data_IF_162730356019
#
_entry.id   IF_162730356019
#
_cell.length_a   1.000
_cell.length_b   1.000
_cell.length_c   1.000
_cell.angle_alpha   90.00
_cell.angle_beta   90.00
_cell.angle_gamma   90.00
#
_symmetry.space_group_name_H-M   'P 1'
#
loop_
_entity.id
_entity.type
_entity.pdbx_description
1 polymer ?
#
# COMPACT_ATOMS: atom_id res chain seq x y z
N UNK A 1 -7.13 2.41 5.89
CA UNK A 1 -8.10 3.01 5.20
C UNK A 1 -7.19 3.47 4.19
N UNK A 2 -7.64 3.37 2.73
CA UNK A 2 -6.92 4.41 1.65
C UNK A 2 -7.49 5.17 0.65
N UNK A 3 -6.10 6.12 0.24
CA UNK A 3 -6.78 7.36 -0.57
C UNK A 3 -5.77 6.91 -1.84
N UNK A 4 -6.31 7.62 -3.03
CA UNK A 4 -5.49 7.47 -4.27
C UNK A 4 -5.22 8.83 -4.22
N UNK A 5 -4.14 9.31 -4.10
CA UNK A 5 -3.56 11.23 -4.54
C UNK A 5 -2.99 11.26 -5.96
N UNK A 6 -3.09 11.91 -6.55
CA UNK A 6 -2.77 12.13 -8.20
C UNK A 6 -1.10 12.89 -7.75
N UNK A 7 -0.69 12.08 -8.84
CA UNK A 7 1.36 11.91 -8.81
C UNK A 7 1.49 13.23 -8.38
N UNK A 8 0.67 14.67 -9.42
CA UNK A 8 1.54 15.51 -9.35
C UNK A 8 1.05 16.56 -8.58
N UNK A 9 -0.02 15.71 -6.97
CA UNK A 9 0.53 16.30 -6.04
C UNK A 9 0.70 15.66 -4.64
N UNK A 10 1.60 14.58 -4.77
CA UNK A 10 2.05 13.11 -3.93
C UNK A 10 3.31 14.40 -3.42
N UNK A 11 4.12 14.94 -4.04
CA UNK A 11 4.98 14.97 -3.63
C UNK A 11 5.02 16.59 -2.60
N UNK A 12 4.05 17.21 -2.92
CA UNK A 12 3.35 18.01 -1.81
C UNK A 12 2.99 17.95 -0.93
N UNK A 13 1.68 16.81 -1.08
CA UNK A 13 1.50 16.13 0.30
C UNK A 13 2.08 16.04 1.29
N UNK A 14 3.57 14.83 0.79
CA UNK A 14 4.34 14.90 1.59
C UNK A 14 4.88 15.76 2.90
N UNK A 15 5.12 16.94 1.67
CA UNK A 15 5.66 17.57 2.35
C UNK A 15 4.94 18.49 3.54
N UNK A 16 3.57 18.79 3.28
CA UNK A 16 2.57 19.30 3.97
C UNK A 16 1.92 18.49 5.17
N UNK A 17 2.33 17.11 5.24
CA UNK A 17 2.08 16.16 6.40
C UNK A 17 2.58 15.72 6.75
N UNK A 18 4.27 16.59 6.62
CA UNK A 18 5.59 16.40 7.62
C UNK A 18 5.31 17.87 9.04
N UNK A 19 5.18 18.47 7.75
CA UNK A 19 4.95 19.95 9.09
C UNK A 19 3.50 19.62 9.84
N UNK A 20 2.29 18.90 9.11
CA UNK A 20 0.96 18.84 10.22
C UNK A 20 1.05 18.29 10.93
N UNK A 21 1.73 16.88 10.26
CA UNK A 21 1.85 16.18 12.20
C UNK A 21 2.76 16.25 13.03
N UNK A 22 3.38 17.32 12.72
CA UNK A 22 4.14 17.58 13.87
C UNK A 22 4.01 17.80 15.07
N UNK A 23 4.30 17.29 16.06
CA UNK A 23 3.61 17.38 17.35
C UNK A 23 2.56 16.38 18.06
N UNK A 24 2.15 16.07 16.88
CA UNK A 24 0.71 15.21 16.84
C UNK A 24 1.42 13.71 17.52
N UNK A 25 0.25 12.91 17.80
CA UNK A 25 0.80 11.37 18.33
C UNK A 25 0.41 10.38 16.63
N UNK A 26 0.19 11.24 15.59
CA UNK A 26 0.26 10.57 14.29
C UNK A 26 1.64 10.76 13.36
N UNK A 27 2.49 9.98 12.83
CA UNK A 27 3.69 9.64 12.13
C UNK A 27 3.37 9.35 10.62
N UNK A 28 4.24 10.05 9.66
CA UNK A 28 3.88 9.70 8.08
C UNK A 28 5.31 8.40 8.02
N UNK A 29 4.80 8.19 7.99
CA UNK A 29 5.68 7.01 7.22
C UNK A 29 5.90 6.62 5.91
N UNK A 30 7.31 7.15 5.17
CA UNK A 30 7.86 6.99 4.35
C UNK A 30 8.47 6.28 3.34
N UNK A 31 9.22 5.77 2.45
CA UNK A 31 10.78 4.55 1.87
C UNK A 31 11.72 4.97 2.92
N UNK A 32 11.38 5.86 3.73
CA UNK A 32 13.27 6.62 4.46
C UNK A 32 13.08 5.95 5.67
N UNK A 33 11.74 5.82 6.18
CA UNK A 33 11.94 6.11 8.17
C UNK A 33 10.61 4.50 8.44
N UNK A 34 9.73 3.91 7.26
CA UNK A 34 9.43 2.77 7.49
C UNK A 34 9.87 1.43 7.48
N UNK A 35 9.39 0.84 8.17
CA UNK A 35 10.22 -0.90 8.29
C UNK A 35 9.90 -1.54 7.27
N UNK A 36 9.09 -1.72 6.55
CA UNK A 36 9.08 -2.23 5.36
C UNK A 36 9.54 -1.85 3.98
N UNK A 37 9.87 -0.44 3.76
CA UNK A 37 10.60 0.54 2.69
C UNK A 37 9.82 0.86 1.69
N UNK A 38 8.46 1.04 2.61
CA UNK A 38 7.05 1.38 1.66
C UNK A 38 7.12 2.63 0.69
N UNK A 39 6.71 1.96 -0.89
CA UNK A 39 6.54 2.87 -2.08
C UNK A 39 5.73 3.92 -2.20
N UNK A 40 4.80 4.36 -0.82
CA UNK A 40 3.85 5.37 -0.74
C UNK A 40 3.94 5.84 0.71
N UNK A 41 2.95 6.43 1.23
CA UNK A 41 3.25 7.35 2.35
C UNK A 41 1.94 6.27 2.69
N UNK A 42 2.61 6.25 4.33
CA UNK A 42 1.29 5.59 5.50
C UNK A 42 1.39 6.43 6.55
N UNK A 43 0.17 6.99 7.51
CA UNK A 43 0.21 8.01 8.29
C UNK A 43 -0.43 7.03 9.32
N UNK A 44 0.32 6.83 10.90
CA UNK A 44 -0.03 5.84 11.73
C UNK A 44 0.44 6.16 12.79
N UNK A 45 -0.97 6.26 13.92
CA UNK A 45 -1.25 6.42 15.22
C UNK A 45 -0.68 5.76 16.05
N UNK A 46 0.56 6.12 16.98
CA UNK A 46 1.81 5.75 17.97
C UNK A 46 0.91 5.78 18.89
N UNK A 47 -0.14 5.98 18.99
CA UNK A 47 -0.91 5.23 20.59
C UNK A 47 -1.32 4.76 20.21
N UNK A 48 -1.81 3.40 19.32
CA UNK A 48 -2.67 2.16 19.20
C UNK A 48 -1.32 1.39 18.21
N UNK A 49 -1.70 0.19 18.73
CA UNK A 49 -0.82 -1.33 18.18
C UNK A 49 -2.07 -2.26 17.64
N UNK A 50 -1.75 -2.62 16.09
CA UNK A 50 -1.89 -3.79 15.54
C UNK A 50 -1.53 -4.64 15.58
N UNK A 51 -1.66 -5.86 16.24
CA UNK A 51 -1.41 -7.23 15.97
C UNK A 51 -2.05 -8.31 14.78
N UNK A 52 -1.02 -8.43 14.02
CA UNK A 52 -2.23 -8.95 12.69
C UNK A 52 -1.43 -10.78 12.83
N UNK A 53 -1.76 -11.23 12.26
CA UNK A 53 -1.94 -12.87 11.91
C UNK A 53 -0.25 -12.93 11.19
N UNK A 54 0.14 -11.73 10.38
CA UNK A 54 1.34 -12.05 9.01
C UNK A 54 1.92 -10.38 9.25
N UNK A 55 1.77 -9.73 10.69
CA UNK A 55 2.79 -8.57 10.64
C UNK A 55 3.89 -8.88 11.50
N UNK A 56 5.11 -8.75 11.27
CA UNK A 56 6.16 -8.82 11.70
C UNK A 56 7.02 -7.50 12.49
N UNK A 57 6.11 -6.69 12.41
CA UNK A 57 6.08 -5.36 13.69
C UNK A 57 4.87 -4.76 13.70
N UNK A 58 4.95 -4.42 14.83
CA UNK A 58 3.99 -3.41 15.54
C UNK A 58 3.59 -2.41 14.74
N UNK A 59 2.18 -2.00 14.24
CA UNK A 59 1.82 -0.85 13.56
C UNK A 59 0.63 -0.58 14.06
N UNK A 60 0.56 0.63 14.22
CA UNK A 60 -0.64 1.77 14.59
C UNK A 60 -1.76 1.56 13.25
N UNK A 61 -3.09 2.00 13.97
CA UNK A 61 -4.21 2.17 12.99
C UNK A 61 -3.78 3.38 12.09
N UNK A 62 -3.42 2.86 11.09
CA UNK A 62 -3.35 3.84 9.60
C UNK A 62 -4.52 3.79 8.81
N UNK A 63 -3.97 5.00 7.63
CA UNK A 63 -4.04 5.43 6.65
C UNK A 63 -3.06 5.21 5.26
N UNK A 64 -3.45 4.66 4.35
CA UNK A 64 -2.79 4.17 3.23
C UNK A 64 -3.08 5.83 2.49
N UNK A 65 -1.54 6.42 2.06
CA UNK A 65 -1.78 7.38 0.63
C UNK A 65 -1.25 6.90 -0.65
N UNK A 66 -1.64 6.39 -1.24
CA UNK A 66 -1.27 6.03 -2.87
C UNK A 66 -0.74 6.66 -3.55
N UNK A 67 0.25 7.26 -4.43
CA UNK A 67 -0.14 7.74 -5.46
C UNK A 67 -0.55 7.06 -7.09
N UNK A 68 -1.34 8.05 -7.53
CA UNK A 68 -1.93 7.35 -8.54
C UNK A 68 -1.72 8.21 -9.76
N UNK A 69 -0.58 7.23 -10.61
CA UNK A 69 -0.09 7.29 -11.82
C UNK A 69 -0.68 6.83 -13.08
N UNK A 70 0.20 7.13 -14.07
CA UNK A 70 0.04 7.18 -15.27
C UNK A 70 0.74 6.30 -16.10
N UNK A 71 0.31 5.53 -16.92
CA UNK A 71 0.91 4.47 -17.95
C UNK A 71 1.91 4.84 -19.17
N UNK A 72 2.34 4.26 -19.42
CA UNK A 72 3.30 4.61 -20.60
C UNK A 72 2.26 5.09 -21.94
N UNK A 73 3.30 5.36 -23.24
CA UNK A 73 2.32 5.94 -24.34
C UNK A 73 3.13 5.05 -25.18
N UNK A 74 2.82 4.33 -26.44
CA UNK A 74 1.32 4.23 -26.76
C UNK A 74 0.53 3.61 -25.66
N UNK A 75 -1.11 3.80 -24.64
CA UNK A 75 -1.74 2.82 -24.11
C UNK A 75 -1.55 1.07 -23.72
N UNK A 76 -1.55 0.34 -24.96
CA UNK A 76 -1.52 -0.59 -25.28
C UNK A 76 -0.19 -1.28 -24.37
N UNK A 77 0.55 -0.49 -24.03
CA UNK A 77 2.20 -0.57 -23.31
C UNK A 77 1.75 -0.80 -21.94
N UNK A 78 0.71 -0.59 -21.91
CA UNK A 78 0.25 -0.25 -19.73
C UNK A 78 0.56 -1.17 -19.23
N UNK A 79 -0.17 -2.67 -19.68
CA UNK A 79 -0.53 -4.00 -18.98
C UNK A 79 1.15 -4.25 -18.95
N UNK A 80 2.00 -4.59 -20.19
CA UNK A 80 3.18 -4.97 -20.32
C UNK A 80 4.56 -4.45 -19.19
N UNK A 81 3.96 -2.77 -19.49
CA UNK A 81 5.10 -1.68 -18.20
C UNK A 81 4.59 -2.24 -16.76
N UNK A 82 3.26 -2.29 -16.82
CA UNK A 82 2.56 -3.02 -15.23
C UNK A 82 3.07 -4.29 -14.83
N UNK A 83 2.79 -5.18 -15.86
CA UNK A 83 3.07 -6.91 -15.06
C UNK A 83 5.03 -6.34 -14.86
N UNK A 84 5.96 -5.89 -15.45
CA UNK A 84 7.49 -5.82 -15.29
C UNK A 84 7.26 -4.85 -14.00
N UNK A 85 6.69 -4.01 -13.60
CA UNK A 85 6.51 -3.35 -12.33
C UNK A 85 6.07 -4.07 -11.17
N UNK A 86 5.09 -4.77 -11.79
CA UNK A 86 4.73 -6.00 -10.45
C UNK A 86 5.64 -6.94 -10.08
N UNK A 87 6.69 -7.46 -11.42
CA UNK A 87 7.47 -8.33 -11.03
C UNK A 87 9.01 -7.97 -10.02
N UNK A 88 8.96 -6.39 -10.47
CA UNK A 88 10.35 -5.79 -9.69
C UNK A 88 9.85 -5.71 -8.01
N UNK A 89 8.47 -5.53 -8.15
CA UNK A 89 8.09 -5.65 -6.62
C UNK A 89 7.77 -6.58 -6.07
N UNK A 90 7.38 -7.49 -6.77
CA UNK A 90 7.77 -8.79 -6.01
C UNK A 90 9.21 -9.17 -5.78
N UNK A 91 10.08 -9.03 -6.40
CA UNK A 91 11.46 -9.21 -6.13
C UNK A 91 11.60 -8.67 -4.78
N UNK A 92 11.33 -7.05 -4.67
CA UNK A 92 11.84 -6.72 -3.91
C UNK A 92 10.89 -7.30 -2.32
N UNK A 93 9.83 -7.44 -2.49
CA UNK A 93 8.84 -7.94 -1.54
C UNK A 93 9.71 -9.32 -0.91
N UNK A 94 9.53 -10.40 -1.97
CA UNK A 94 10.83 -11.51 -1.59
C UNK A 94 12.03 -11.61 -0.97
N UNK A 95 12.54 -10.06 -1.60
CA UNK A 95 14.28 -10.02 -0.30
C UNK A 95 14.09 -9.38 0.63
N UNK A 96 13.20 -8.67 0.91
CA UNK A 96 12.67 -7.65 2.24
C UNK A 96 12.00 -8.73 3.16
N UNK A 97 11.05 -9.60 2.93
CA UNK A 97 10.31 -9.81 3.98
C UNK A 97 10.41 -11.34 4.77
N UNK A 98 10.03 -11.34 5.66
CA UNK A 98 10.61 -12.81 6.05
C UNK A 98 9.67 -14.15 5.68
N UNK A 99 10.83 -15.02 4.80
CA UNK A 99 10.60 -16.36 4.16
C UNK A 99 10.36 -17.29 5.33
N UNK A 100 10.15 -17.19 5.88
CA UNK A 100 9.55 -17.91 7.28
C UNK A 100 8.22 -18.67 7.21
N UNK A 101 7.07 -18.09 6.63
CA UNK A 101 6.14 -18.59 6.74
C UNK A 101 6.20 -19.20 5.28
N UNK A 102 7.00 -19.00 4.59
CA UNK A 102 6.78 -19.81 3.00
C UNK A 102 7.29 -21.20 2.82
N UNK A 103 6.59 -22.01 2.05
CA UNK A 103 6.88 -23.26 1.98
C UNK A 103 7.27 -23.79 0.60
N UNK A 104 8.12 -24.55 0.28
CA UNK A 104 8.51 -25.27 -0.71
C UNK A 104 9.37 -24.26 -1.59
N UNK A 105 8.56 -24.19 -3.29
CA UNK A 105 9.64 -23.19 -4.36
C UNK A 105 9.48 -21.89 -4.31
N UNK A 106 8.59 -21.29 -2.84
CA UNK A 106 8.55 -19.83 -2.62
C UNK A 106 9.96 -19.57 -1.63
N UNK A 107 9.78 -20.90 -1.11
CA UNK A 107 11.20 -20.70 0.63
C UNK A 107 12.52 -20.61 -1.03
N UNK A 108 12.73 -21.37 -1.51
CA UNK A 108 13.98 -21.22 -2.63
C UNK A 108 13.93 -20.11 -3.03
N UNK A 109 12.93 -19.87 -3.45
CA UNK A 109 13.12 -18.63 -4.91
C UNK A 109 13.53 -16.87 -3.99
N UNK A 110 12.96 -17.20 -2.24
CA UNK A 110 12.78 -16.27 -1.46
C UNK A 110 14.92 -15.65 -0.95
N UNK A 111 15.25 -17.34 -0.37
CA UNK A 111 16.25 -17.40 -0.36
C UNK A 111 17.49 -17.38 -1.55
N UNK A 112 17.30 -17.91 -2.78
CA UNK A 112 18.14 -17.18 -3.86
C UNK A 112 18.21 -15.94 -3.86
N UNK A 113 17.18 -15.03 -3.81
CA UNK A 113 16.63 -13.95 -4.07
C UNK A 113 17.40 -12.87 -3.14
N UNK A 114 17.29 -13.47 -1.69
CA UNK A 114 18.29 -12.64 -0.42
C UNK A 114 19.74 -12.87 -0.84
N UNK A 115 20.30 -14.08 -1.24
CA UNK A 115 21.86 -14.27 -1.36
C UNK A 115 21.91 -13.26 -3.20
N UNK A 116 21.75 -12.45 -3.92
CA UNK A 116 21.75 -12.09 -4.92
C UNK A 116 22.11 -10.19 -4.45
N UNK A 117 23.40 -10.05 -4.99
CA UNK A 117 24.46 -8.99 -4.33
C UNK A 117 23.42 -7.50 -4.57
N UNK A 118 22.53 -7.63 -5.13
CA UNK A 118 22.29 -6.11 -5.87
C UNK A 118 21.46 -5.52 -4.03
N UNK A 119 21.75 -4.30 -3.97
CA UNK A 119 20.85 -3.49 -2.65
C UNK A 119 19.39 -3.20 -3.25
N UNK A 120 18.31 -3.40 -2.17
CA UNK A 120 17.51 -2.82 -2.29
C UNK A 120 16.50 -2.04 -2.29
N UNK A 121 17.41 -0.73 -2.18
CA UNK A 121 17.14 0.90 -2.37
C UNK A 121 17.55 0.95 -3.63
N UNK A 122 18.53 0.21 -4.13
CA UNK A 122 18.37 0.73 -5.79
C UNK A 122 17.43 0.27 -6.51
N UNK A 123 17.10 -1.15 -6.20
CA UNK A 123 15.69 -1.54 -6.85
C UNK A 123 14.08 -0.61 -6.86
N UNK A 124 14.64 -0.40 -5.31
CA UNK A 124 13.32 0.19 -5.35
C UNK A 124 13.31 2.05 -5.96
N UNK A 125 14.58 2.64 -6.27
CA UNK A 125 14.90 3.79 -6.82
C UNK A 125 14.67 3.16 -8.57
N UNK A 126 14.83 2.57 -8.90
CA UNK A 126 14.47 2.00 -10.11
C UNK A 126 12.99 2.27 -10.52
N UNK A 127 12.20 1.21 -9.51
CA UNK A 127 11.06 1.40 -10.15
C UNK A 127 10.35 2.45 -9.85
N UNK A 128 10.73 3.27 -8.68
CA UNK A 128 10.12 5.02 -8.89
C UNK A 128 10.50 5.39 -10.40
N UNK A 129 11.65 5.35 -10.91
CA UNK A 129 12.20 6.42 -11.70
C UNK A 129 11.20 5.62 -12.78
N UNK A 130 11.32 4.16 -12.90
CA UNK A 130 10.37 3.75 -14.35
C UNK A 130 8.85 4.38 -14.09
N UNK A 131 8.18 4.31 -12.89
CA UNK A 131 7.03 4.81 -12.47
C UNK A 131 6.67 6.38 -13.26
N UNK A 132 7.55 7.12 -12.65
CA UNK A 132 7.65 8.37 -12.90
C UNK A 132 7.92 8.91 -14.12
N UNK A 133 8.78 7.91 -15.18
CA UNK A 133 9.27 8.26 -16.15
C UNK A 133 8.22 8.38 -16.83
N UNK A 134 6.92 7.57 -16.68
CA UNK A 134 5.36 7.23 -17.67
C UNK A 134 4.39 8.12 -16.45
N UNK A 135 4.96 8.49 -15.71
CA UNK A 135 4.04 8.94 -15.09
C UNK A 135 2.85 10.41 -15.47
N UNK A 136 3.61 11.20 -16.40
CA UNK A 136 2.99 12.46 -17.10
C UNK A 136 2.39 11.67 -18.60
N UNK A 137 3.10 10.91 -18.70
CA UNK A 137 3.02 10.29 -20.24
C UNK A 137 1.37 10.02 -20.77
N UNK A 138 1.04 8.98 -19.91
CA UNK A 138 0.07 8.31 -20.86
C UNK A 138 -1.70 8.97 -19.83
N UNK A 139 -2.68 9.62 -21.14
CA UNK A 139 -3.82 10.19 -20.50
C UNK A 139 -5.03 9.09 -20.51
N UNK A 140 -4.47 7.95 -20.78
CA UNK A 140 -5.77 6.81 -21.55
C UNK A 140 -5.80 6.04 -20.03
N UNK A 141 -4.90 5.99 -19.36
CA UNK A 141 -4.88 5.10 -17.87
C UNK A 141 -4.62 5.46 -16.50
N UNK A 142 -5.44 5.44 -15.73
CA UNK A 142 -4.88 5.40 -14.17
C UNK A 142 -4.41 4.21 -13.32
N UNK A 143 -2.92 4.21 -12.58
CA UNK A 143 -2.62 3.02 -11.73
C UNK A 143 -2.21 3.33 -10.72
N UNK A 144 -2.68 2.39 -10.10
CA UNK A 144 -2.34 2.48 -8.53
C UNK A 144 -1.16 0.87 -8.63
N UNK A 145 -0.09 1.49 -8.75
CA UNK A 145 1.01 0.42 -8.66
C UNK A 145 1.03 -0.41 -7.41
N UNK A 146 0.81 0.24 -6.27
CA UNK A 146 1.38 -0.24 -4.90
C UNK A 146 0.18 -1.22 -3.82
N UNK A 147 -0.93 -0.79 -5.16
CA UNK A 147 -2.30 -1.55 -4.40
C UNK A 147 -1.95 -2.97 -4.62
N UNK A 148 -3.18 -3.71 -3.76
CA UNK A 148 -3.04 -4.74 -3.63
C UNK A 148 -3.68 -5.80 -5.06
N UNK A 149 -4.56 -5.14 -5.70
CA UNK A 149 -5.14 -6.15 -6.61
C UNK A 149 -4.18 -6.02 -7.84
N UNK A 150 -3.27 -5.47 -8.14
CA UNK A 150 -2.00 -5.45 -9.40
C UNK A 150 -2.75 -4.99 -10.51
N UNK A 151 -3.19 -6.62 -11.39
CA UNK A 151 -3.50 -5.75 -13.10
C UNK A 151 -4.99 -5.08 -12.90
N UNK A 152 -5.82 -5.33 -11.85
CA UNK A 152 -6.86 -4.51 -11.50
C UNK A 152 -6.86 -3.41 -11.10
N UNK A 153 -6.02 -2.82 -10.74
CA UNK A 153 -5.62 -1.54 -10.12
C UNK A 153 -5.08 -0.55 -11.57
N UNK A 154 -5.28 -1.31 -12.67
CA UNK A 154 -5.17 -0.66 -14.03
C UNK A 154 -6.27 0.03 -14.64
N UNK A 155 -6.82 1.60 -14.36
CA UNK A 155 -8.22 1.87 -14.58
C UNK A 155 -8.40 2.48 -15.97
N UNK A 156 -9.35 2.78 -17.09
CA UNK A 156 -9.58 4.09 -17.80
C UNK A 156 -8.96 5.14 -16.54
N UNK A 157 -8.48 6.30 -17.20
CA UNK A 157 -8.31 7.47 -16.62
C UNK A 157 -9.96 8.00 -15.45
N UNK A 158 -10.90 8.50 -17.14
CA UNK A 158 -12.00 8.77 -16.84
C UNK A 158 -12.45 8.49 -15.37
N UNK A 159 -12.38 7.27 -14.53
CA UNK A 159 -12.92 6.67 -13.70
C UNK A 159 -12.28 7.71 -12.23
N UNK A 160 -11.05 8.40 -12.58
CA UNK A 160 -10.75 9.19 -11.80
C UNK A 160 -10.37 10.56 -12.02
N UNK A 161 -11.42 11.09 -13.34
CA UNK A 161 -11.64 12.43 -13.62
C UNK A 161 -11.56 13.60 -12.73
N UNK A 162 -12.92 14.27 -12.56
CA UNK A 162 -13.04 15.60 -11.27
C UNK A 162 -13.90 14.57 -9.98
N UNK A 163 -12.50 14.86 -9.08
CA UNK A 163 -13.48 14.09 -7.57
C UNK A 163 -14.48 14.72 -7.37
N UNK A 164 -15.37 13.57 -6.84
CA UNK A 164 -16.91 13.81 -6.13
C UNK A 164 -16.49 13.74 -4.89
N UNK A 165 -17.47 14.60 -4.05
CA UNK A 165 -17.82 14.81 -2.40
C UNK A 165 -18.71 13.58 -2.37
N UNK A 166 -18.22 13.00 -0.74
CA UNK A 166 -18.90 11.52 -0.94
C UNK A 166 -19.09 11.67 0.84
N UNK A 167 -20.42 11.85 1.47
CA UNK A 167 -20.74 11.97 2.67
C UNK A 167 -20.06 10.50 3.47
N UNK A 168 -19.24 10.39 4.39
CA UNK A 168 -18.76 9.42 5.25
C UNK A 168 -18.85 9.34 6.70
N UNK A 169 -19.98 8.78 7.84
CA UNK A 169 -19.28 9.40 9.54
C UNK A 169 -19.23 10.62 9.36
N UNK A 170 -20.32 11.38 8.68
CA UNK A 170 -20.81 12.88 8.93
C UNK A 170 -19.61 13.55 8.81
N UNK A 171 -18.17 13.65 7.81
CA UNK A 171 -17.57 14.03 7.26
C UNK A 171 -17.73 13.46 5.89
N UNK A 172 -17.05 14.83 4.95
CA UNK A 172 -17.12 14.99 3.48
C UNK A 172 -15.62 14.84 2.52
N UNK A 173 -15.51 13.51 2.14
CA UNK A 173 -14.57 13.11 1.10
C UNK A 173 -14.52 12.81 0.18
N UNK A 174 -13.38 13.24 -0.79
CA UNK A 174 -13.07 13.10 -1.96
C UNK A 174 -12.68 11.82 -2.87
N UNK A 175 -13.68 11.40 -3.42
CA UNK A 175 -13.41 10.42 -3.76
C UNK A 175 -13.83 10.08 -5.73
N UNK A 176 -13.21 8.90 -6.27
CA UNK A 176 -13.74 8.75 -7.74
C UNK A 176 -14.51 8.91 -8.23
N UNK A 177 -14.66 9.97 -9.63
CA UNK A 177 -16.14 10.04 -10.75
C UNK A 177 -16.83 9.07 -10.45
N UNK A 178 -16.62 7.49 -10.87
CA UNK A 178 -17.15 6.31 -11.20
C UNK A 178 -16.64 5.86 -10.24
N UNK A 179 -17.71 5.43 -9.09
CA UNK A 179 -17.33 4.68 -7.89
C UNK A 179 -17.68 3.01 -8.28
N UNK A 180 -18.76 2.77 -9.29
CA UNK A 180 -19.32 1.54 -9.30
C UNK A 180 -18.06 1.06 -10.55
N UNK A 181 -17.98 1.52 -11.37
CA UNK A 181 -17.03 1.00 -12.09
C UNK A 181 -15.26 0.79 -11.11
N UNK A 182 -14.69 1.69 -10.33
CA UNK A 182 -13.92 1.56 -9.58
C UNK A 182 -13.98 0.00 -8.75
N UNK A 183 -15.46 -0.35 -7.61
CA UNK A 183 -15.27 -1.14 -7.02
C UNK A 183 -15.72 -2.21 -7.85
N UNK A 184 -16.51 -2.40 -8.89
CA UNK A 184 -16.81 -3.37 -9.55
C UNK A 184 -15.11 -3.64 -10.50
N UNK A 185 -14.52 -2.81 -10.45
CA UNK A 185 -13.05 -4.13 -11.25
C UNK A 185 -12.61 -4.55 -9.96
N UNK A 186 -12.07 -3.95 -9.30
CA UNK A 186 -11.35 -4.35 -7.79
C UNK A 186 -12.18 -5.74 -7.37
N UNK A 187 -13.48 -5.57 -6.93
CA UNK A 187 -14.10 -6.69 -6.02
C UNK A 187 -15.25 -7.72 -6.75
N UNK A 188 -15.59 -7.26 -8.29
CA UNK A 188 -16.91 -7.47 -8.75
C UNK A 188 -17.99 -7.45 -8.48
N UNK A 189 -18.93 -8.45 -7.59
CA UNK A 189 -20.10 -8.45 -7.01
C UNK A 189 -20.42 -7.43 -5.91
N UNK A 190 -19.66 -6.18 -5.47
CA UNK A 190 -18.69 -5.61 -4.81
C UNK A 190 -20.15 -5.04 -3.54
N UNK A 191 -21.53 -5.70 -3.75
CA UNK A 191 -22.91 -5.00 -2.93
C UNK A 191 -22.97 -6.12 -2.26
N UNK A 192 -22.55 -7.72 -2.84
CA UNK A 192 -22.94 -8.39 -2.32
C UNK A 192 -21.86 -9.07 -0.89
N UNK A 193 -22.26 -9.71 -0.23
CA UNK A 193 -21.57 -9.88 1.31
C UNK A 193 -20.99 -10.96 0.63
N UNK A 194 -19.66 -11.48 1.15
CA UNK A 194 -18.83 -12.13 0.81
C UNK A 194 -19.66 -13.07 1.57
N UNK A 195 -19.49 -14.82 1.46
CA UNK A 195 -19.66 -16.12 2.38
C UNK A 195 -18.86 -15.91 3.73
N UNK A 196 -19.78 -15.96 4.93
CA UNK A 196 -19.28 -16.06 6.49
C UNK A 196 -17.93 -16.63 6.79
N UNK A 197 -17.72 -17.44 6.28
CA UNK A 197 -16.16 -18.25 5.54
C UNK A 197 -14.81 -17.50 5.34
N UNK A 198 -15.46 -16.28 4.12
CA UNK A 198 -14.02 -15.51 3.71
C UNK A 198 -14.54 -14.36 3.96
N UNK A 199 -15.75 -13.91 5.20
CA UNK A 199 -15.23 -12.83 5.99
C UNK A 199 -14.26 -12.77 7.44
N UNK A 200 -12.93 -13.03 7.03
CA UNK A 200 -11.47 -12.85 7.41
C UNK A 200 -11.00 -11.63 7.66
N UNK A 201 -10.72 -11.19 8.56
CA UNK A 201 -10.46 -9.82 9.42
C UNK A 201 -8.66 -10.11 9.16
N UNK A 202 -7.70 -9.14 8.01
CA UNK A 202 -6.52 -8.92 8.30
C UNK A 202 -5.87 -8.56 9.72
N UNK A 203 -6.66 -7.65 10.61
CA UNK A 203 -6.27 -7.39 12.36
C UNK A 203 -6.83 -8.68 12.93
N UNK A 204 -5.89 -8.82 14.01
CA UNK A 204 -6.60 -10.11 15.04
C UNK A 204 -7.25 -8.94 16.30
N UNK A 205 -6.15 -8.03 16.51
CA UNK A 205 -6.90 -7.27 17.77
C UNK A 205 -6.06 -5.73 17.45
N UNK A 206 -6.46 -4.55 18.26
CA UNK A 206 -6.16 -3.28 18.15
C UNK A 206 -6.38 -2.83 19.42
N UNK A 207 -5.09 -2.65 19.89
CA UNK A 207 -5.02 -1.97 21.66
C UNK A 207 -4.07 -0.57 21.62
N UNK A 208 -4.26 -0.22 23.17
CA UNK A 208 -3.65 0.73 23.21
C UNK A 208 -2.39 0.87 23.38
N UNK A 209 -1.06 1.62 22.62
CA UNK A 209 0.32 1.50 23.11
C UNK A 209 0.71 1.65 24.90
N UNK A 210 0.02 2.48 25.42
CA UNK A 210 0.48 2.72 26.91
C UNK A 210 -0.34 1.73 27.91
N UNK A 211 -1.68 1.23 27.20
CA UNK A 211 -2.18 0.02 28.36
C UNK A 211 -1.70 -1.15 28.82
N UNK A 212 -0.76 -1.86 28.11
CA UNK A 212 -0.46 -3.18 27.91
C UNK A 212 1.04 -4.12 27.91
N UNK A 213 1.68 -2.49 28.14
CA UNK A 213 3.37 -2.89 28.58
C UNK A 213 3.55 -3.65 29.93
N UNK A 214 2.42 -3.80 30.88
CA UNK A 214 3.05 -4.71 32.08
C UNK A 214 2.12 -5.92 31.88
N UNK A 215 1.63 -6.13 31.24
CA UNK A 215 0.94 -7.65 30.69
C UNK A 215 1.88 -8.66 29.31
N UNK A 216 2.98 -7.47 28.95
CA UNK A 216 4.05 -7.90 27.63
C UNK A 216 4.85 -8.63 28.59
N UNK A 217 5.24 -8.36 30.02
CA UNK A 217 6.18 -9.01 30.83
C UNK A 217 5.73 -10.17 31.53
N UNK A 218 4.11 -10.47 31.44
CA UNK A 218 3.67 -11.97 32.35
C UNK A 218 3.61 -12.86 31.33
N UNK A 219 3.29 -12.77 30.08
CA UNK A 219 3.07 -14.06 28.99
C UNK A 219 3.81 -14.33 28.15
N UNK A 220 5.14 -13.88 28.13
CA UNK A 220 6.38 -14.58 27.50
C UNK A 220 6.33 -16.23 27.95
N UNK A 221 6.40 -16.78 26.52
CA UNK A 221 6.46 -18.18 27.04
C UNK A 221 7.73 -18.67 27.50
N UNK A 222 8.30 -19.32 28.62
CA UNK A 222 8.84 -19.36 28.96
C UNK A 222 9.75 -20.87 27.80
N UNK A 223 10.72 -20.30 26.93
CA UNK A 223 11.54 -21.29 26.15
C UNK A 223 13.16 -20.83 26.11
#
# INVERSE_FOLDING_TARGET
MDFGIPRDHFDRLTHLLTDALHGTPYRLHTYHNSPNKINYLKVVDTRTCIRGAWETTDTGVNIDLFPLDRGPRPGFLTRPFAAYVYLLLFVKDYKQLDASPRRGLKRLIADTLKRLPFRTDTLIAHIDRCILRHSTGGRERCINYFGHWRAREIFPADVFSAPVDYAFEGMTLSGVTHPDAYLAQLYGDYMQLPPPEKRLAHTDTIFWASADASEVASRAPSA
#
